data_IF_643631850187
#
_entry.id   IF_643631850187
#
_cell.length_a   1.000
_cell.length_b   1.000
_cell.length_c   1.000
_cell.angle_alpha   90.00
_cell.angle_beta   90.00
_cell.angle_gamma   90.00
#
_symmetry.space_group_name_H-M   'P 1'
#
loop_
_entity.id
_entity.type
_entity.pdbx_description
1 polymer ?
#
# COMPACT_ATOMS: atom_id res chain seq x y z
N UNK A 1 20.11 -46.61 -38.19
CA UNK A 1 20.90 -46.68 -37.07
C UNK A 1 22.03 -46.07 -36.74
N UNK A 2 21.71 -44.71 -35.83
CA UNK A 2 21.17 -44.18 -35.03
C UNK A 2 21.05 -42.43 -35.05
N UNK A 3 19.89 -42.27 -34.88
CA UNK A 3 19.75 -41.06 -35.18
C UNK A 3 19.87 -40.21 -34.11
N UNK A 4 20.99 -39.37 -33.39
CA UNK A 4 21.15 -38.89 -32.07
C UNK A 4 20.54 -37.38 -32.67
N UNK A 5 19.18 -37.56 -32.23
CA UNK A 5 18.44 -36.09 -32.00
C UNK A 5 18.99 -35.31 -30.50
N UNK A 6 19.72 -34.13 -31.06
CA UNK A 6 20.31 -33.37 -30.47
C UNK A 6 18.63 -32.46 -30.06
N UNK A 7 18.14 -32.68 -28.72
CA UNK A 7 17.21 -31.96 -28.18
C UNK A 7 17.65 -30.70 -27.46
N UNK A 8 17.85 -29.67 -28.87
CA UNK A 8 18.53 -28.09 -28.14
C UNK A 8 17.18 -27.56 -27.84
N UNK A 9 16.33 -27.80 -27.12
CA UNK A 9 15.37 -26.69 -26.48
C UNK A 9 16.26 -25.65 -25.71
N UNK A 10 15.93 -24.21 -26.61
CA UNK A 10 16.46 -23.18 -26.19
C UNK A 10 15.44 -22.82 -25.33
N UNK A 11 15.94 -22.95 -24.11
CA UNK A 11 15.35 -22.15 -23.39
C UNK A 11 15.59 -20.53 -23.24
N UNK A 12 14.74 -20.06 -24.06
CA UNK A 12 14.72 -18.49 -23.89
C UNK A 12 13.78 -17.78 -22.45
N UNK A 13 14.84 -18.11 -21.57
CA UNK A 13 14.42 -17.71 -20.04
C UNK A 13 14.19 -16.05 -20.28
N UNK A 14 12.76 -16.14 -20.06
CA UNK A 14 12.31 -14.68 -20.14
C UNK A 14 13.50 -13.71 -19.87
N UNK A 15 14.39 -13.57 -20.10
CA UNK A 15 14.64 -12.03 -19.46
C UNK A 15 13.84 -10.69 -19.95
N UNK A 16 12.61 -10.79 -18.78
CA UNK A 16 11.92 -9.62 -18.56
C UNK A 16 12.95 -8.30 -17.67
N UNK A 17 13.31 -7.55 -19.13
CA UNK A 17 13.74 -6.29 -19.44
C UNK A 17 13.32 -5.93 -17.81
N UNK A 18 15.26 -6.02 -16.95
CA UNK A 18 14.99 -5.22 -15.65
C UNK A 18 14.14 -3.83 -15.93
N UNK A 19 13.23 -3.89 -15.41
CA UNK A 19 12.13 -2.28 -15.33
C UNK A 19 13.20 -1.43 -14.50
N UNK A 20 13.18 -0.32 -15.17
CA UNK A 20 13.73 1.05 -14.49
C UNK A 20 13.07 0.82 -13.31
N UNK A 21 14.39 0.72 -12.00
CA UNK A 21 13.71 0.53 -10.65
C UNK A 21 13.02 2.03 -10.24
N UNK A 22 13.20 3.01 -10.52
CA UNK A 22 12.40 4.28 -10.15
C UNK A 22 11.08 4.13 -10.50
N UNK A 23 10.83 3.39 -11.98
CA UNK A 23 9.64 3.29 -11.96
C UNK A 23 8.64 2.11 -11.45
N UNK A 24 9.49 1.16 -11.03
CA UNK A 24 8.58 0.27 -10.13
C UNK A 24 8.30 0.59 -8.72
N UNK A 25 9.48 1.52 -8.39
CA UNK A 25 9.14 1.95 -6.84
C UNK A 25 7.94 3.15 -7.04
N UNK A 26 8.01 3.71 -7.80
CA UNK A 26 6.84 5.04 -8.01
C UNK A 26 5.96 3.91 -8.21
N UNK A 27 5.61 2.86 -8.70
CA UNK A 27 4.24 2.29 -8.66
C UNK A 27 3.63 1.79 -7.64
N UNK A 28 4.76 1.81 -6.60
CA UNK A 28 4.01 1.44 -5.11
C UNK A 28 3.82 2.61 -4.40
N UNK A 29 4.07 3.57 -4.42
CA UNK A 29 3.67 4.42 -4.10
C UNK A 29 2.73 5.47 -3.84
N UNK A 30 1.85 5.86 -2.61
CA UNK A 30 0.44 6.22 -2.45
C UNK A 30 0.54 7.35 -3.64
N UNK A 31 -0.55 7.48 -4.18
CA UNK A 31 -1.01 8.47 -5.10
C UNK A 31 -1.63 9.74 -4.17
N UNK A 32 -0.80 10.99 -4.67
CA UNK A 32 -2.09 12.16 -3.82
C UNK A 32 -2.75 12.03 -3.74
N UNK A 33 -3.81 11.32 -3.88
CA UNK A 33 -5.75 10.99 -3.81
C UNK A 33 -5.61 10.27 -2.63
N UNK A 34 -4.87 9.22 -2.63
CA UNK A 34 -4.72 8.05 -1.75
C UNK A 34 -4.19 8.71 0.12
N UNK A 35 -3.91 10.07 -0.15
CA UNK A 35 -3.22 10.53 1.24
C UNK A 35 -3.84 11.82 1.00
N UNK A 36 -5.19 11.83 0.45
CA UNK A 36 -6.21 12.61 1.51
C UNK A 36 -6.31 13.17 2.92
N UNK A 37 -6.17 11.73 3.33
CA UNK A 37 -7.10 11.78 4.95
C UNK A 37 -6.06 12.83 5.37
N UNK A 38 -4.89 12.55 5.00
CA UNK A 38 -3.89 13.51 5.85
C UNK A 38 -4.26 15.56 5.77
N UNK A 39 -5.00 15.20 4.96
CA UNK A 39 -5.64 17.21 4.73
C UNK A 39 -6.45 17.35 5.94
N UNK A 40 -7.33 15.78 6.43
CA UNK A 40 -8.18 16.33 7.37
C UNK A 40 -7.48 17.00 8.95
N UNK A 41 -8.25 18.18 9.52
CA UNK A 41 -7.62 18.36 10.87
C UNK A 41 -7.95 17.62 12.05
N UNK A 42 -7.44 16.37 11.97
CA UNK A 42 -7.39 15.54 13.34
C UNK A 42 -7.69 15.64 14.42
N UNK A 43 -8.47 15.48 15.13
CA UNK A 43 -8.22 15.83 17.08
C UNK A 43 -7.30 14.57 17.47
N UNK A 44 -6.00 15.16 18.20
CA UNK A 44 -5.45 14.19 18.61
C UNK A 44 -5.73 14.04 20.07
N UNK A 45 -6.17 14.85 20.83
CA UNK A 45 -7.00 14.31 21.94
C UNK A 45 -8.62 13.72 21.70
N UNK A 46 -8.36 12.36 22.27
CA UNK A 46 -9.91 11.52 22.68
C UNK A 46 -10.49 12.78 23.13
N UNK A 47 -10.69 12.80 24.49
CA UNK A 47 -11.33 13.27 25.42
C UNK A 47 -11.90 14.87 25.17
N UNK A 48 -11.46 15.67 24.33
CA UNK A 48 -11.73 16.49 23.87
C UNK A 48 -12.71 16.10 22.97
N UNK A 49 -12.50 15.38 21.92
CA UNK A 49 -13.41 15.18 20.51
C UNK A 49 -14.49 14.34 21.07
N UNK A 50 -14.50 13.86 21.94
CA UNK A 50 -15.85 12.91 22.49
C UNK A 50 -16.60 14.36 22.66
N UNK A 51 -16.28 15.32 23.80
CA UNK A 51 -17.04 16.33 23.42
C UNK A 51 -17.58 17.59 22.79
N UNK A 52 -16.75 17.83 21.79
CA UNK A 52 -16.66 18.04 20.45
C UNK A 52 -18.38 17.40 20.17
N UNK A 53 -17.99 16.44 19.97
CA UNK A 53 -18.79 15.65 18.90
C UNK A 53 -20.26 15.83 19.77
N UNK A 54 -20.21 15.45 21.43
CA UNK A 54 -21.78 15.81 22.16
C UNK A 54 -22.22 16.75 22.03
N UNK A 55 -21.38 18.05 21.99
CA UNK A 55 -21.65 19.34 21.78
C UNK A 55 -22.27 19.42 20.58
N UNK A 56 -21.60 19.33 19.24
CA UNK A 56 -21.92 19.10 17.96
C UNK A 56 -23.26 18.27 17.42
N UNK A 57 -23.97 17.28 18.31
CA UNK A 57 -24.63 16.67 18.13
C UNK A 57 -24.33 15.31 17.12
N UNK A 58 -23.10 15.08 17.08
CA UNK A 58 -22.47 14.69 15.86
C UNK A 58 -21.82 13.17 16.04
N UNK A 59 -21.90 11.70 15.28
CA UNK A 59 -21.10 10.78 15.78
C UNK A 59 -19.79 11.02 15.58
N UNK A 60 -18.65 10.00 16.20
CA UNK A 60 -17.47 10.28 16.47
C UNK A 60 -16.74 9.21 15.18
N UNK A 61 -15.86 9.22 14.25
CA UNK A 61 -15.17 8.52 13.67
C UNK A 61 -14.01 8.93 14.16
N UNK A 62 -13.20 7.15 14.56
CA UNK A 62 -12.40 7.05 15.31
C UNK A 62 -11.07 6.41 14.37
N UNK A 63 -10.12 7.16 14.12
CA UNK A 63 -8.83 6.68 13.48
C UNK A 63 -7.69 6.17 14.47
N UNK A 64 -7.54 5.01 14.52
CA UNK A 64 -6.16 4.73 15.73
C UNK A 64 -5.83 3.38 14.53
N UNK A 65 -4.03 3.16 15.09
CA UNK A 65 -3.58 2.19 14.85
C UNK A 65 -3.28 1.45 16.12
N UNK A 66 -3.56 0.41 16.36
CA UNK A 66 -2.98 -0.31 17.72
C UNK A 66 -1.04 -0.48 17.87
N UNK A 67 -0.89 -0.28 16.94
CA UNK A 67 0.76 0.09 17.02
C UNK A 67 1.88 -1.39 16.78
N UNK A 68 0.61 -2.53 16.32
CA UNK A 68 1.34 -3.40 15.33
C UNK A 68 1.79 -3.50 13.32
N UNK A 69 3.43 -3.65 13.84
CA UNK A 69 3.71 -3.26 12.86
C UNK A 69 3.51 -3.99 11.18
N UNK A 70 2.72 -4.91 11.25
CA UNK A 70 1.62 -5.44 9.70
C UNK A 70 0.77 -4.98 9.64
N UNK A 71 0.36 -3.67 10.19
CA UNK A 71 -1.35 -3.72 9.75
C UNK A 71 -1.82 -3.91 11.64
N UNK A 72 -2.66 -3.36 12.26
CA UNK A 72 -3.61 -3.73 12.99
C UNK A 72 -5.09 -4.44 12.23
N UNK A 73 -4.90 -5.71 12.30
CA UNK A 73 -6.01 -7.10 11.82
C UNK A 73 -7.20 -7.51 13.45
#
# INVERSE_FOLDING_TARGET
MLLRRFVLVLFTAGLAAAGDLDTEVASVLPKPEEERWLSIPWRTNLFQARLDAQAAGRPLLIWVMDGHVLGAT
#
